data_IF_417512062992
#
_entry.id   IF_417512062992
#
_cell.length_a   1.000
_cell.length_b   1.000
_cell.length_c   1.000
_cell.angle_alpha   90.00
_cell.angle_beta   90.00
_cell.angle_gamma   90.00
#
_symmetry.space_group_name_H-M   'P 1'
#
loop_
_entity.id
_entity.type
_entity.pdbx_description
1 polymer ?
#
# COMPACT_ATOMS: atom_id res chain seq x y z
N UNK A 1 -28.64 -11.73 -5.49
CA UNK A 1 -28.02 -11.36 -4.64
C UNK A 1 -26.30 -12.11 -4.43
N UNK A 2 -25.61 -11.88 -5.52
CA UNK A 2 -24.39 -12.80 -5.58
C UNK A 2 -23.53 -12.76 -4.54
N UNK A 3 -23.51 -13.77 -3.67
CA UNK A 3 -22.70 -14.21 -2.86
C UNK A 3 -21.41 -13.77 -3.55
N UNK A 4 -20.17 -13.03 -3.09
CA UNK A 4 -19.19 -12.64 -3.02
C UNK A 4 -18.69 -14.21 -3.15
N UNK A 5 -17.77 -14.28 -4.37
CA UNK A 5 -16.60 -15.91 -4.52
C UNK A 5 -15.69 -15.76 -3.76
N UNK A 6 -15.99 -15.45 -2.27
CA UNK A 6 -14.77 -15.38 -1.11
C UNK A 6 -14.27 -16.90 -1.25
N UNK A 7 -13.30 -16.95 -1.56
CA UNK A 7 -12.11 -18.28 -1.87
C UNK A 7 -11.31 -18.10 -0.39
N UNK A 8 -11.03 -18.89 0.03
CA UNK A 8 -10.04 -19.27 0.96
C UNK A 8 -9.01 -20.42 0.96
N UNK A 9 -7.75 -20.04 0.69
CA UNK A 9 -6.93 -21.08 0.78
C UNK A 9 -6.44 -21.72 2.36
N UNK A 10 -6.36 -22.60 3.02
CA UNK A 10 -5.27 -22.74 4.06
C UNK A 10 -5.26 -23.61 4.31
N UNK A 11 -3.63 -23.77 4.73
CA UNK A 11 -2.67 -24.44 4.41
C UNK A 11 -1.76 -24.71 5.88
N UNK A 12 -1.63 -25.92 6.74
CA UNK A 12 -1.34 -26.25 7.72
C UNK A 12 -0.22 -27.61 8.04
N UNK A 13 0.48 -27.16 8.70
CA UNK A 13 1.67 -27.91 9.17
C UNK A 13 1.67 -28.29 10.65
N UNK A 14 0.28 -28.41 11.31
CA UNK A 14 0.27 -28.81 12.61
C UNK A 14 -0.94 -30.13 13.07
N UNK A 15 -0.55 -30.81 13.94
CA UNK A 15 -1.81 -31.70 14.20
C UNK A 15 -3.28 -31.03 13.96
N UNK A 16 -4.04 -32.50 13.15
CA UNK A 16 -4.92 -32.40 12.96
C UNK A 16 -6.73 -31.78 13.89
N UNK A 17 -6.53 -32.08 15.19
CA UNK A 17 -7.92 -31.49 16.09
C UNK A 17 -7.49 -30.08 15.96
N UNK A 18 -5.92 -29.49 15.95
CA UNK A 18 -5.85 -28.11 15.90
C UNK A 18 -6.53 -27.44 14.67
N UNK A 19 -5.64 -27.86 13.22
CA UNK A 19 -5.86 -27.55 12.13
C UNK A 19 -7.16 -27.17 12.18
N UNK A 20 -8.06 -28.01 12.05
CA UNK A 20 -9.58 -28.07 11.41
C UNK A 20 -10.20 -26.89 12.19
N UNK A 21 -9.97 -26.07 13.71
CA UNK A 21 -10.41 -25.06 14.66
C UNK A 21 -10.07 -23.96 14.03
N UNK A 22 -8.83 -23.94 13.79
CA UNK A 22 -7.72 -22.62 12.77
C UNK A 22 -8.96 -22.25 12.08
N UNK A 23 -8.73 -23.17 11.38
CA UNK A 23 -9.46 -23.02 9.46
C UNK A 23 -11.06 -22.77 9.54
N UNK A 24 -11.76 -23.27 10.78
CA UNK A 24 -12.89 -22.46 11.09
C UNK A 24 -13.04 -21.09 11.52
N UNK A 25 -11.72 -20.57 12.33
CA UNK A 25 -11.81 -19.34 12.96
C UNK A 25 -11.45 -18.76 12.01
N UNK A 26 -10.35 -18.86 10.94
CA UNK A 26 -9.51 -17.97 9.77
C UNK A 26 -11.16 -17.81 8.88
N UNK A 27 -11.82 -18.55 8.61
CA UNK A 27 -13.10 -18.49 7.57
C UNK A 27 -13.81 -17.95 7.84
N UNK A 28 -14.51 -18.15 9.20
CA UNK A 28 -15.12 -17.03 9.88
C UNK A 28 -15.23 -15.39 9.80
N UNK A 29 -14.03 -15.04 10.52
CA UNK A 29 -13.47 -13.57 10.54
C UNK A 29 -13.24 -13.51 9.02
N UNK A 30 -12.55 -13.84 8.23
CA UNK A 30 -11.94 -13.09 6.98
C UNK A 30 -13.25 -12.87 6.46
N UNK A 31 -14.11 -14.16 6.23
CA UNK A 31 -15.45 -13.65 5.28
C UNK A 31 -16.68 -12.63 6.31
N UNK A 32 -16.14 -12.81 7.63
CA UNK A 32 -17.10 -11.39 7.90
C UNK A 32 -16.58 -10.13 7.46
N UNK A 33 -15.20 -9.99 7.22
CA UNK A 33 -14.08 -9.09 6.90
C UNK A 33 -14.33 -8.54 6.02
N UNK A 34 -14.92 -9.53 4.95
CA UNK A 34 -15.21 -9.23 3.29
C UNK A 34 -16.68 -9.31 3.29
N UNK A 35 -17.59 -9.67 3.89
CA UNK A 35 -18.89 -9.50 3.91
C UNK A 35 -19.77 -7.64 4.03
N UNK A 36 -18.83 -6.82 4.64
CA UNK A 36 -18.87 -5.27 4.53
C UNK A 36 -18.71 -4.73 3.50
N UNK A 37 -17.72 -5.05 2.00
CA UNK A 37 -17.10 -4.58 1.31
C UNK A 37 -16.68 -5.06 -0.05
N UNK A 38 -16.85 -4.94 -1.33
CA UNK A 38 -16.49 -6.11 -2.23
C UNK A 38 -14.96 -5.87 -2.56
N UNK A 39 -14.51 -5.35 -1.72
CA UNK A 39 -12.82 -5.03 -2.25
C UNK A 39 -11.86 -6.45 -1.88
N UNK A 40 -12.10 -7.29 -1.79
CA UNK A 40 -11.51 -8.03 -0.62
C UNK A 40 -12.03 -9.50 -1.41
N UNK A 41 -11.09 -10.10 -2.34
CA UNK A 41 -12.03 -11.53 -3.47
C UNK A 41 -11.70 -12.96 -2.28
N UNK A 42 -10.41 -13.05 -1.38
CA UNK A 42 -10.16 -14.51 -0.71
C UNK A 42 -9.07 -13.80 0.10
N UNK A 43 -8.97 -15.30 0.77
CA UNK A 43 -7.36 -14.84 1.10
C UNK A 43 -6.68 -16.62 1.27
N UNK A 44 -5.38 -16.03 1.28
CA UNK A 44 -4.53 -17.53 1.66
C UNK A 44 -4.09 -17.33 3.19
N UNK A 45 -4.01 -18.50 3.85
CA UNK A 45 -3.62 -18.65 5.52
C UNK A 45 -2.59 -19.67 5.46
N UNK A 46 -1.55 -19.28 6.45
CA UNK A 46 -0.33 -20.57 5.92
C UNK A 46 0.02 -20.67 7.98
N UNK A 47 0.01 -21.69 8.89
CA UNK A 47 0.18 -21.88 10.00
C UNK A 47 1.26 -23.37 9.80
N UNK A 48 2.41 -22.82 10.37
CA UNK A 48 3.24 -24.08 10.20
C UNK A 48 4.23 -24.03 12.17
N UNK A 49 4.64 -24.97 12.31
CA UNK A 49 5.83 -24.99 13.77
C UNK A 49 7.42 -24.46 13.26
N UNK A 50 7.54 -23.51 13.92
CA UNK A 50 9.00 -23.22 13.18
C UNK A 50 10.02 -24.01 14.55
N UNK A 51 10.88 -25.41 13.63
CA UNK A 51 11.40 -25.91 14.78
C UNK A 51 13.11 -25.67 14.80
N UNK A 52 13.15 -24.70 15.80
CA UNK A 52 14.81 -24.53 15.66
C UNK A 52 15.12 -25.16 17.05
N UNK A 53 16.41 -25.89 16.98
CA UNK A 53 16.69 -26.56 18.47
C UNK A 53 17.16 -25.61 19.50
N UNK A 54 16.75 -23.93 19.28
CA UNK A 54 17.33 -23.03 20.21
C UNK A 54 15.79 -22.48 20.97
N UNK A 55 14.75 -22.78 20.18
CA UNK A 55 13.57 -21.76 20.88
C UNK A 55 12.28 -22.81 21.23
N UNK A 56 12.01 -22.54 22.36
CA UNK A 56 10.67 -23.29 22.60
C UNK A 56 9.26 -23.21 21.79
N UNK A 57 8.91 -23.96 20.68
CA UNK A 57 7.70 -24.58 20.25
C UNK A 57 7.43 -23.06 19.62
N UNK A 58 8.46 -22.17 18.58
CA UNK A 58 7.38 -21.23 17.84
C UNK A 58 6.56 -21.40 17.15
N UNK A 59 5.36 -20.76 16.83
CA UNK A 59 4.47 -21.35 15.97
C UNK A 59 4.82 -20.22 15.05
N UNK A 60 4.38 -20.06 13.57
CA UNK A 60 4.03 -18.60 12.64
C UNK A 60 3.00 -19.38 11.86
N UNK A 61 1.84 -17.88 12.28
CA UNK A 61 0.95 -17.54 10.70
C UNK A 61 1.44 -16.78 10.43
N UNK A 62 0.84 -16.79 8.56
CA UNK A 62 0.93 -15.63 7.69
C UNK A 62 -0.47 -15.56 7.06
N UNK A 63 -1.22 -14.92 7.09
CA UNK A 63 -2.28 -14.50 6.11
C UNK A 63 -2.08 -12.99 5.40
N UNK A 64 -2.76 -14.02 3.68
CA UNK A 64 -2.53 -12.85 2.54
C UNK A 64 -3.88 -12.88 2.18
N UNK A 65 -4.19 -11.39 2.42
CA UNK A 65 -5.79 -11.29 1.70
C UNK A 65 -5.61 -10.80 0.50
N UNK A 66 -6.11 -10.89 -0.50
CA UNK A 66 -6.39 -10.42 -1.62
C UNK A 66 -7.17 -9.53 -2.11
N UNK A 67 -6.91 -8.52 -1.59
CA UNK A 67 -8.00 -7.05 -1.87
C UNK A 67 -7.06 -5.77 -2.80
N UNK A 68 -8.10 -5.62 -3.52
CA UNK A 68 -7.68 -4.85 -4.22
C UNK A 68 -7.50 -2.92 -4.11
N UNK A 69 -6.41 -2.40 -4.23
CA UNK A 69 -5.53 -2.44 -5.64
C UNK A 69 -4.87 -3.85 -5.51
N UNK A 70 -3.99 -3.37 -4.13
CA UNK A 70 -3.21 -4.39 -3.82
C UNK A 70 -3.30 -5.19 -2.22
N UNK A 71 -2.50 -6.51 -2.65
CA UNK A 71 -3.03 -7.45 -1.43
C UNK A 71 -2.45 -7.38 -0.45
N UNK A 72 -2.91 -7.41 0.77
CA UNK A 72 -2.28 -7.11 2.12
C UNK A 72 -1.89 -8.75 3.01
N UNK A 73 -0.44 -8.91 3.60
CA UNK A 73 -0.07 -9.47 4.24
C UNK A 73 0.10 -9.47 5.48
N UNK A 74 0.04 -10.53 6.74
CA UNK A 74 0.13 -10.56 8.18
C UNK A 74 1.45 -11.69 8.67
N UNK A 75 1.96 -11.74 9.24
CA UNK A 75 2.72 -12.63 9.68
C UNK A 75 3.44 -12.71 11.21
N UNK A 76 2.76 -13.17 12.03
CA UNK A 76 2.68 -13.02 13.53
C UNK A 76 3.24 -14.62 13.88
N UNK A 77 4.63 -14.38 15.30
CA UNK A 77 5.06 -15.37 15.70
C UNK A 77 4.46 -15.84 17.56
N UNK A 78 4.13 -17.04 17.61
CA UNK A 78 3.94 -17.48 19.04
C UNK A 78 3.58 -18.57 19.59
N UNK A 79 3.89 -18.81 21.03
CA UNK A 79 4.43 -20.25 21.47
C UNK A 79 3.24 -20.89 21.09
N UNK A 80 2.39 -20.67 20.74
CA UNK A 80 0.99 -21.64 20.38
C UNK A 80 0.11 -21.55 19.04
N UNK A 81 0.19 -21.99 18.20
CA UNK A 81 -0.69 -21.69 16.80
C UNK A 81 -1.96 -20.72 17.13
N UNK A 82 -2.80 -21.10 17.82
CA UNK A 82 -3.82 -19.80 17.94
C UNK A 82 -3.64 -18.58 18.08
N UNK A 83 -2.41 -18.54 18.97
CA UNK A 83 -2.02 -17.32 19.51
C UNK A 83 -1.58 -16.49 18.18
N UNK A 84 -1.12 -16.92 17.77
CA UNK A 84 0.00 -16.40 16.13
C UNK A 84 -0.99 -16.64 15.02
N UNK A 85 -2.18 -17.44 15.05
CA UNK A 85 -3.39 -16.91 13.84
C UNK A 85 -3.98 -15.80 14.27
N UNK A 86 -4.65 -16.04 16.04
CA UNK A 86 -5.16 -14.64 16.25
C UNK A 86 -4.52 -13.53 16.00
N UNK A 87 -3.20 -13.53 16.47
CA UNK A 87 -2.47 -12.45 16.40
C UNK A 87 -2.33 -11.76 14.23
N UNK A 88 -2.12 -12.66 14.14
CA UNK A 88 -1.96 -12.47 12.47
C UNK A 88 -3.33 -11.98 11.79
N UNK A 89 -4.38 -12.44 12.51
CA UNK A 89 -5.63 -11.86 12.34
C UNK A 89 -6.24 -10.62 12.38
N UNK A 90 -5.99 -10.18 13.66
CA UNK A 90 -6.06 -8.99 14.23
C UNK A 90 -5.16 -8.15 13.40
N UNK A 91 -3.87 -8.08 13.10
CA UNK A 91 -3.09 -7.48 12.11
C UNK A 91 -4.01 -7.29 10.80
N UNK A 92 -4.10 -8.02 10.20
CA UNK A 92 -4.62 -8.17 8.78
C UNK A 92 -5.79 -7.31 8.97
N UNK A 93 -6.92 -7.54 9.87
CA UNK A 93 -8.19 -6.48 10.15
C UNK A 93 -7.82 -5.12 10.39
N UNK A 94 -6.72 -5.16 10.67
CA UNK A 94 -6.46 -3.16 11.23
C UNK A 94 -5.83 -2.43 10.39
N UNK A 95 -5.17 -3.86 9.03
CA UNK A 95 -4.40 -3.01 7.94
C UNK A 95 -5.52 -2.82 6.95
N UNK A 96 -6.34 -4.12 6.67
CA UNK A 96 -7.35 -3.82 5.80
C UNK A 96 -8.35 -2.40 5.97
N UNK A 97 -8.48 -2.36 7.11
CA UNK A 97 -9.46 -1.10 7.83
C UNK A 97 -8.93 0.30 7.52
N UNK A 98 -8.01 0.08 7.68
CA UNK A 98 -6.66 1.62 7.63
C UNK A 98 -6.63 1.74 5.83
N UNK A 99 -6.44 0.79 5.16
CA UNK A 99 -6.72 0.56 3.78
C UNK A 99 -7.95 1.56 3.06
N UNK A 100 -8.72 1.01 3.74
CA UNK A 100 -10.53 1.14 3.70
C UNK A 100 -10.65 2.62 4.32
N UNK A 101 -9.83 2.97 4.99
CA UNK A 101 -10.30 4.47 5.81
C UNK A 101 -9.52 5.36 4.61
N UNK A 102 -8.23 4.48 4.02
CA UNK A 102 -7.25 5.96 3.05
C UNK A 102 -8.41 5.96 1.65
N UNK A 103 -8.55 5.24 1.17
CA UNK A 103 -9.53 4.82 0.21
C UNK A 103 -11.20 5.68 -0.08
N UNK A 104 -11.34 5.40 0.90
CA UNK A 104 -12.93 5.42 2.07
C UNK A 104 -12.41 7.29 1.82
N UNK A 105 -11.57 7.83 2.21
CA UNK A 105 -11.05 9.42 2.33
C UNK A 105 -10.86 10.06 0.79
N UNK A 106 -11.03 9.00 0.00
CA UNK A 106 -10.47 9.33 -1.49
C UNK A 106 -11.94 9.97 -2.32
N UNK A 107 -12.99 9.94 -2.06
CA UNK A 107 -13.82 10.55 -2.80
C UNK A 107 -14.05 12.02 -1.74
N UNK A 108 -13.61 12.40 -0.60
CA UNK A 108 -13.58 13.71 0.00
C UNK A 108 -12.82 14.48 -0.48
N UNK A 109 -11.83 14.18 -1.23
CA UNK A 109 -10.40 15.18 -2.65
C UNK A 109 -11.11 14.82 -3.59
N UNK A 110 -11.78 15.65 -4.52
CA UNK A 110 -12.12 15.62 -5.70
C UNK A 110 -11.53 15.37 -6.74
N UNK A 111 -10.32 15.47 -6.95
CA UNK A 111 -9.12 15.31 -8.11
C UNK A 111 -7.93 15.63 -7.44
N UNK A 112 -7.78 15.67 -6.43
CA UNK A 112 -5.94 15.40 -6.36
C UNK A 112 -5.00 14.39 -6.55
N UNK A 113 -5.87 12.95 -6.22
CA UNK A 113 -5.26 11.68 -5.47
C UNK A 113 -5.12 10.71 -6.60
N UNK A 114 -6.05 11.26 -7.78
CA UNK A 114 -6.44 10.04 -8.63
C UNK A 114 -5.01 10.15 -9.63
N UNK A 115 -4.13 11.03 -9.87
CA UNK A 115 -3.01 11.37 -10.80
C UNK A 115 -1.53 10.76 -9.79
N UNK A 116 -1.38 10.25 -8.98
CA UNK A 116 -0.05 10.50 -8.18
C UNK A 116 0.42 9.09 -8.39
N UNK A 117 -0.34 8.54 -8.94
CA UNK A 117 0.38 6.59 -9.24
C UNK A 117 1.17 6.35 -10.06
N UNK A 118 2.07 7.92 -10.79
CA UNK A 118 2.75 7.60 -11.67
C UNK A 118 3.16 9.02 -12.32
N UNK A 119 4.20 9.44 -11.72
CA UNK A 119 4.82 10.54 -12.05
C UNK A 119 4.86 11.28 -13.77
N UNK A 120 4.87 10.06 -14.28
CA UNK A 120 4.74 9.92 -16.41
C UNK A 120 3.25 10.24 -16.78
N UNK A 121 2.50 10.42 -15.46
CA UNK A 121 1.23 10.57 -16.59
C UNK A 121 0.88 12.10 -16.22
N UNK A 122 1.67 12.93 -14.52
CA UNK A 122 1.22 13.55 -14.73
C UNK A 122 1.82 15.10 -15.69
N UNK A 123 0.76 15.99 -15.86
CA UNK A 123 1.09 17.06 -16.87
C UNK A 123 2.51 18.39 -16.18
N UNK A 124 3.52 18.82 -16.80
CA UNK A 124 4.25 19.85 -16.46
C UNK A 124 3.64 20.41 -15.19
N UNK A 125 2.52 20.85 -15.64
CA UNK A 125 2.00 21.97 -14.39
C UNK A 125 1.42 21.17 -13.36
N UNK A 126 1.22 20.10 -13.05
CA UNK A 126 0.72 19.31 -12.25
C UNK A 126 1.83 18.70 -11.12
N UNK A 127 3.14 18.75 -11.92
CA UNK A 127 4.83 17.91 -11.17
C UNK A 127 4.96 19.15 -10.47
N UNK A 128 5.19 20.33 -11.28
CA UNK A 128 5.61 22.07 -10.40
C UNK A 128 4.51 22.11 -9.62
N UNK A 129 3.18 21.88 -9.47
CA UNK A 129 2.51 22.10 -8.25
C UNK A 129 2.23 21.48 -7.15
N UNK A 130 2.30 20.01 -7.31
CA UNK A 130 3.27 19.22 -6.37
C UNK A 130 4.26 19.51 -5.35
N UNK A 131 5.11 19.57 -6.28
CA UNK A 131 6.83 19.58 -5.41
C UNK A 131 6.95 21.18 -5.28
N UNK A 132 6.74 21.99 -5.96
CA UNK A 132 7.02 23.40 -6.08
C UNK A 132 6.00 24.60 -6.41
N UNK A 133 4.76 24.29 -5.80
CA UNK A 133 3.74 25.10 -5.74
C UNK A 133 3.97 26.71 -5.29
N UNK A 134 4.36 26.38 -4.16
CA UNK A 134 4.79 27.31 -3.27
C UNK A 134 6.40 28.39 -4.11
N UNK A 135 6.72 27.61 -4.88
CA UNK A 135 8.15 28.75 -5.93
C UNK A 135 7.89 28.65 -6.43
N UNK A 136 8.19 30.01 -6.83
CA UNK A 136 8.10 31.40 -7.90
C UNK A 136 8.57 30.15 -9.39
N UNK A 137 8.27 30.49 -10.43
CA UNK A 137 8.45 29.84 -11.85
C UNK A 137 9.85 30.10 -11.68
N UNK A 138 9.75 32.15 -11.80
CA UNK A 138 11.10 32.82 -12.28
C UNK A 138 12.47 32.23 -11.30
N UNK A 139 12.38 31.87 -9.84
CA UNK A 139 13.34 31.37 -9.11
C UNK A 139 13.37 30.04 -9.42
N UNK A 140 13.00 29.32 -10.29
CA UNK A 140 13.26 27.88 -10.47
C UNK A 140 14.02 27.75 -12.09
N UNK A 141 13.34 29.22 -13.01
CA UNK A 141 14.57 28.74 -14.08
C UNK A 141 15.47 29.74 -13.56
N UNK A 142 16.24 29.81 -12.38
CA UNK A 142 17.54 30.31 -12.20
C UNK A 142 18.25 29.41 -11.54
N UNK A 143 17.82 27.97 -11.35
CA UNK A 143 17.91 26.99 -10.95
C UNK A 143 18.32 25.76 -11.39
N UNK A 144 19.58 25.07 -11.71
CA UNK A 144 19.64 24.31 -12.72
C UNK A 144 18.71 22.66 -12.18
N UNK A 145 18.77 21.94 -13.49
CA UNK A 145 18.16 20.70 -13.30
C UNK A 145 19.07 19.57 -12.70
N UNK A 146 20.07 20.04 -12.56
CA UNK A 146 20.62 18.82 -11.24
C UNK A 146 20.34 19.81 -10.03
N UNK A 147 20.37 21.05 -9.60
CA UNK A 147 19.39 20.98 -8.28
C UNK A 147 17.90 21.10 -7.94
N UNK A 148 17.55 21.05 -8.97
CA UNK A 148 15.98 20.64 -8.85
C UNK A 148 15.63 19.38 -8.15
N UNK A 149 16.48 18.42 -8.89
CA UNK A 149 16.46 17.11 -9.08
C UNK A 149 16.99 16.32 -7.41
N UNK A 150 17.91 17.11 -7.43
CA UNK A 150 18.74 16.92 -5.81
C UNK A 150 17.37 17.16 -4.98
N UNK A 151 16.96 18.19 -4.77
CA UNK A 151 16.47 18.50 -3.67
C UNK A 151 15.06 17.62 -3.86
N UNK A 152 14.62 16.76 -4.92
CA UNK A 152 13.61 15.93 -5.36
C UNK A 152 13.72 14.39 -4.82
N UNK A 153 15.10 14.12 -4.94
CA UNK A 153 15.68 13.11 -4.06
C UNK A 153 15.55 13.31 -2.45
N UNK A 154 16.08 14.05 -2.12
CA UNK A 154 16.44 14.47 -0.72
C UNK A 154 15.00 14.84 0.44
N UNK A 155 13.78 15.47 -0.65
CA UNK A 155 13.00 15.84 0.56
C UNK A 155 12.00 15.18 0.54
N UNK A 156 11.63 14.54 -0.90
CA UNK A 156 10.37 13.59 -1.39
C UNK A 156 10.74 12.29 -1.66
N UNK A 157 12.24 12.04 -1.19
CA UNK A 157 12.52 10.50 -1.50
C UNK A 157 11.91 9.57 -3.15
N UNK A 158 12.26 10.72 -3.76
CA UNK A 158 12.17 10.02 -5.52
C UNK A 158 13.05 9.15 -5.93
N UNK A 159 13.09 8.03 -6.72
CA UNK A 159 14.47 8.01 -7.41
C UNK A 159 14.97 8.34 -8.01
N UNK A 160 16.40 8.27 -8.70
CA UNK A 160 17.10 9.38 -9.25
C UNK A 160 16.50 9.54 -11.02
N UNK A 161 15.88 8.24 -11.38
CA UNK A 161 15.34 8.67 -12.73
C UNK A 161 13.74 9.33 -12.65
N UNK A 162 13.19 9.16 -12.11
CA UNK A 162 12.01 9.40 -11.48
C UNK A 162 12.05 11.31 -11.25
N UNK A 163 13.41 11.42 -10.42
CA UNK A 163 13.27 12.73 -9.87
C UNK A 163 13.75 13.49 -11.22
N UNK A 164 14.73 12.95 -11.96
CA UNK A 164 15.25 13.85 -13.12
C UNK A 164 14.06 14.32 -14.05
N UNK A 165 13.34 13.12 -14.40
CA UNK A 165 12.17 13.44 -15.42
C UNK A 165 11.14 14.39 -14.69
N UNK A 166 10.53 14.62 -13.75
CA UNK A 166 10.25 15.66 -12.82
C UNK A 166 11.04 16.69 -12.74
N UNK A 167 11.94 17.42 -12.54
CA UNK A 167 12.88 18.17 -12.94
C UNK A 167 12.47 19.14 -14.35
N UNK A 168 12.49 18.28 -15.39
CA UNK A 168 12.56 18.52 -17.12
C UNK A 168 11.01 19.05 -16.64
N UNK A 169 10.19 18.13 -16.11
CA UNK A 169 8.69 18.69 -16.64
C UNK A 169 9.08 20.22 -16.09
N UNK A 170 8.94 20.28 -14.93
CA UNK A 170 8.98 21.66 -13.72
C UNK A 170 9.90 22.71 -14.79
N UNK A 171 11.19 22.44 -15.34
CA UNK A 171 11.37 23.71 -16.17
C UNK A 171 11.04 23.98 -17.61
N UNK A 172 10.24 23.04 -18.16
CA UNK A 172 9.62 23.34 -19.06
C UNK A 172 7.94 24.16 -18.45
N UNK A 173 7.43 23.84 -17.61
CA UNK A 173 6.20 24.63 -17.29
C UNK A 173 6.87 25.84 -16.71
N UNK A 174 7.75 26.01 -15.97
CA UNK A 174 8.23 27.67 -15.73
C UNK A 174 8.75 28.43 -17.00
N UNK A 175 9.21 27.66 -17.58
CA UNK A 175 9.40 28.44 -19.34
C UNK A 175 8.11 28.80 -19.77
N UNK A 176 7.28 27.71 -19.47
CA UNK A 176 5.73 28.31 -20.90
C UNK A 176 5.18 29.28 -19.62
N UNK A 177 5.46 29.29 -18.33
CA UNK A 177 4.53 30.16 -17.75
C UNK A 177 4.94 31.63 -17.55
N UNK A 178 6.55 31.66 -17.55
CA UNK A 178 7.30 33.22 -17.90
C UNK A 178 7.30 33.54 -18.69
N UNK A 179 7.09 32.85 -20.42
CA UNK A 179 6.71 33.32 -21.53
C UNK A 179 5.65 33.60 -22.05
N UNK A 180 4.36 32.94 -21.07
CA UNK A 180 3.45 33.58 -21.49
C UNK A 180 2.77 34.91 -20.63
N UNK A 181 3.33 35.33 -19.77
CA UNK A 181 3.70 36.19 -18.88
C UNK A 181 4.23 37.47 -19.04
N UNK A 182 4.61 37.41 -20.42
CA UNK A 182 5.86 38.06 -20.83
C UNK A 182 4.90 38.69 -22.30
N UNK A 183 4.19 38.44 -22.73
CA UNK A 183 3.27 38.71 -24.31
C UNK A 183 2.19 39.22 -23.28
#
# INVERSE_FOLDING_TARGET
>A
MSKSDFHLDFTTRIPDPAATRLEAEADQRLRDLASTHTDMVGAAVVVEELSHSETPHAYRARVVAYIRPQNIAAVEHADAPEIALDQALIALERQVRKKREVLGKHWQQPEELVRLDNIYDLTPAEIYSTYFGETSPEDLLDQDRDEIAAVLITHEGLDQETAYYAADQILVFAQETVDTSVG
#
